data_IF_330952066778
#
_entry.id   IF_330952066778
#
_cell.length_a   1.000
_cell.length_b   1.000
_cell.length_c   1.000
_cell.angle_alpha   90.00
_cell.angle_beta   90.00
_cell.angle_gamma   90.00
#
_symmetry.space_group_name_H-M   'P 1'
#
loop_
_entity.id
_entity.type
_entity.pdbx_description
1 polymer ?
#
# COMPACT_ATOMS: atom_id res chain seq x y z
N UNK A 1 -8.08 -4.97 5.61
CA UNK A 1 -7.25 -4.01 4.51
C UNK A 1 -6.22 -3.27 5.47
N UNK A 2 -5.20 -2.92 4.75
CA UNK A 2 -3.90 -2.14 4.77
C UNK A 2 -3.68 -1.42 3.74
N UNK A 3 -3.86 0.07 4.94
CA UNK A 3 -3.39 1.18 3.65
C UNK A 3 -1.98 1.52 3.83
N UNK A 4 -1.70 2.01 2.30
CA UNK A 4 -0.23 2.07 2.31
C UNK A 4 0.29 3.54 1.83
N UNK A 5 0.62 4.60 3.08
CA UNK A 5 0.12 5.66 3.48
C UNK A 5 1.20 6.70 3.19
N UNK A 6 1.81 8.10 3.03
CA UNK A 6 3.02 8.56 3.20
C UNK A 6 2.44 10.47 2.71
N UNK A 7 3.38 11.09 3.51
CA UNK A 7 3.15 12.74 3.08
C UNK A 7 3.22 13.04 2.01
N UNK A 8 4.49 12.70 1.27
CA UNK A 8 4.65 13.20 0.21
C UNK A 8 4.58 12.31 -1.17
N UNK A 9 4.22 13.28 -2.15
CA UNK A 9 4.68 12.65 -3.56
C UNK A 9 5.50 12.44 -4.01
N UNK A 10 5.31 11.42 -4.59
CA UNK A 10 6.75 10.33 -5.33
C UNK A 10 7.51 9.66 -3.85
N UNK A 11 7.22 9.43 -2.66
CA UNK A 11 7.73 9.07 -1.36
C UNK A 11 8.39 7.76 -1.60
N UNK A 12 7.58 6.73 -2.51
CA UNK A 12 7.72 5.78 -3.13
C UNK A 12 6.09 4.28 -2.66
N UNK A 13 5.13 4.68 -2.38
CA UNK A 13 3.83 4.32 -1.87
C UNK A 13 3.47 3.80 -3.16
N UNK A 14 2.90 3.52 -4.24
CA UNK A 14 2.73 2.82 -5.11
C UNK A 14 3.69 1.91 -5.49
N UNK A 15 4.99 1.77 -5.10
CA UNK A 15 6.07 0.86 -5.45
C UNK A 15 5.95 0.36 -4.13
N UNK A 16 5.75 0.38 -3.03
CA UNK A 16 5.61 -0.58 -1.51
C UNK A 16 4.54 -0.94 -1.79
N UNK A 17 3.23 -0.16 -2.49
CA UNK A 17 1.74 -0.88 -2.10
C UNK A 17 2.32 -2.55 -3.46
N UNK A 18 3.28 -2.13 -4.25
CA UNK A 18 3.19 -3.38 -5.39
C UNK A 18 4.59 -4.35 -4.84
N UNK A 19 5.19 -3.86 -4.15
CA UNK A 19 6.58 -4.26 -3.85
C UNK A 19 6.07 -5.67 -2.72
N UNK A 20 4.82 -4.89 -2.08
CA UNK A 20 4.65 -6.03 -0.77
C UNK A 20 3.07 -6.94 -1.05
N UNK A 21 2.44 -6.43 -2.03
CA UNK A 21 1.86 -7.70 -3.01
C UNK A 21 2.34 -8.45 -3.67
N UNK A 22 3.61 -8.75 -4.39
CA UNK A 22 4.32 -9.13 -5.32
C UNK A 22 4.75 -10.13 -4.29
N UNK A 23 5.31 -9.71 -2.70
CA UNK A 23 5.78 -10.21 -1.60
C UNK A 23 5.03 -11.62 -1.18
N UNK A 24 3.68 -11.27 -1.06
CA UNK A 24 2.40 -12.04 -0.43
C UNK A 24 1.93 -13.23 -1.63
N UNK A 25 1.58 -12.12 -2.73
CA UNK A 25 1.87 -13.44 -3.89
C UNK A 25 2.66 -14.71 -4.00
N UNK A 26 3.90 -14.05 -3.70
CA UNK A 26 4.80 -15.61 -3.35
C UNK A 26 4.84 -16.09 -2.43
N UNK A 27 4.15 -15.69 -1.41
CA UNK A 27 3.78 -16.79 -0.34
C UNK A 27 2.27 -17.73 -0.35
N UNK A 28 1.92 -17.56 -1.76
CA UNK A 28 0.80 -18.18 -2.29
C UNK A 28 -0.79 -17.68 -1.78
N UNK A 29 -0.97 -15.88 -1.38
CA UNK A 29 -1.83 -15.09 -1.28
C UNK A 29 -2.41 -15.05 -2.36
N UNK A 30 -3.76 -14.59 -2.69
CA UNK A 30 -3.87 -13.59 -3.83
C UNK A 30 -4.57 -12.33 -2.96
N UNK A 31 -3.42 -11.27 -3.22
CA UNK A 31 -3.63 -9.99 -2.86
C UNK A 31 -4.41 -9.07 -3.88
N UNK A 32 -5.10 -8.01 -3.64
CA UNK A 32 -6.19 -7.58 -3.97
C UNK A 32 -5.41 -5.86 -4.33
N UNK A 33 -5.00 -5.14 -4.51
CA UNK A 33 -4.19 -3.43 -4.61
C UNK A 33 -5.39 -2.59 -5.30
N UNK A 34 -5.41 -1.83 -4.52
CA UNK A 34 -6.69 -0.64 -4.96
C UNK A 34 -5.69 0.53 -5.07
N UNK A 35 -5.83 1.19 -6.21
CA UNK A 35 -5.41 2.01 -6.24
C UNK A 35 -6.42 3.33 -5.86
N UNK A 36 -6.34 3.77 -4.91
CA UNK A 36 -6.44 5.28 -3.76
C UNK A 36 -6.20 6.34 -4.52
N UNK A 37 -5.25 6.86 -5.66
CA UNK A 37 -5.06 8.21 -5.63
C UNK A 37 -5.80 8.79 -6.43
N UNK A 38 -6.76 8.94 -6.07
CA UNK A 38 -7.68 9.55 -6.87
C UNK A 38 -7.00 11.08 -8.25
N UNK A 39 -5.72 11.54 -7.46
CA UNK A 39 -5.53 12.93 -8.42
C UNK A 39 -4.48 12.04 -9.71
N UNK A 40 -3.54 11.38 -8.81
CA UNK A 40 -2.73 10.75 -9.87
C UNK A 40 -2.56 9.27 -9.78
N UNK A 41 -3.52 8.39 -10.05
CA UNK A 41 -3.29 7.60 -10.00
C UNK A 41 -2.53 6.50 -11.02
N UNK A 42 -1.31 5.55 -10.49
CA UNK A 42 -0.30 5.75 -10.75
C UNK A 42 -0.12 4.14 -10.52
N UNK A 43 -0.73 2.70 -10.21
CA UNK A 43 -0.72 1.37 -10.22
C UNK A 43 -0.85 0.85 -11.82
N UNK A 44 -1.57 1.41 -12.45
CA UNK A 44 -1.98 0.42 -13.94
C UNK A 44 -0.86 1.16 -15.25
N UNK A 45 -0.11 2.30 -14.43
CA UNK A 45 1.21 2.62 -15.19
C UNK A 45 2.29 1.96 -15.32
N UNK A 46 2.12 1.31 -13.81
CA UNK A 46 3.41 0.95 -13.19
C UNK A 46 3.54 -0.55 -13.39
N UNK A 47 2.05 -1.11 -13.92
CA UNK A 47 2.19 -2.49 -14.22
C UNK A 47 1.73 -2.67 -15.61
N UNK A 48 2.12 -2.17 -16.56
CA UNK A 48 2.02 -1.76 -18.34
C UNK A 48 0.36 -1.98 -18.16
N UNK A 49 -0.57 -1.35 -17.83
CA UNK A 49 -2.32 -2.50 -17.91
C UNK A 49 -2.51 -1.10 -18.80
N UNK A 50 -3.62 -1.48 -19.15
CA UNK A 50 -4.28 -0.43 -20.47
C UNK A 50 -5.46 0.06 -18.96
N UNK A 51 -5.67 1.79 -18.98
CA UNK A 51 -6.72 2.46 -18.41
C UNK A 51 -7.99 1.64 -18.01
N UNK A 52 -8.60 0.76 -17.16
CA UNK A 52 -9.64 0.97 -16.85
C UNK A 52 -10.39 1.58 -16.00
N UNK A 53 -12.02 1.02 -15.79
CA UNK A 53 -12.66 2.32 -14.63
C UNK A 53 -13.24 2.12 -13.16
N UNK A 54 -12.07 0.98 -13.20
CA UNK A 54 -11.86 0.35 -11.65
C UNK A 54 -12.33 0.55 -10.50
N UNK A 55 -12.35 1.63 -9.56
CA UNK A 55 -13.08 1.75 -8.48
C UNK A 55 -14.04 2.84 -8.92
N UNK A 56 -14.06 3.29 -9.72
CA UNK A 56 -15.56 3.86 -10.61
C UNK A 56 -16.50 2.93 -10.66
N UNK A 57 -16.03 1.73 -11.97
CA UNK A 57 -17.09 0.43 -11.84
C UNK A 57 -17.38 -0.27 -10.37
N UNK A 58 -16.06 -0.37 -9.69
CA UNK A 58 -16.49 -1.04 -8.37
C UNK A 58 -17.74 -0.73 -7.48
N UNK A 59 -17.55 1.30 -7.51
CA UNK A 59 -18.55 1.67 -7.42
C UNK A 59 -20.39 1.89 -8.06
N UNK A 60 -20.31 1.46 -9.46
CA UNK A 60 -21.19 1.62 -9.74
C UNK A 60 -22.34 -0.11 -9.64
N UNK A 61 -21.60 -0.50 -8.78
CA UNK A 61 -22.01 -1.69 -8.03
C UNK A 61 -21.44 -3.46 -9.19
N UNK A 62 -20.87 -3.17 -10.15
CA UNK A 62 -19.97 -4.05 -11.03
C UNK A 62 -19.54 -4.80 -9.75
N UNK A 63 -19.02 -6.63 -10.58
CA UNK A 63 -18.98 -7.23 -8.96
C UNK A 63 -17.40 -7.25 -8.73
N UNK A 64 -17.02 -7.50 -7.88
CA UNK A 64 -15.29 -7.22 -7.54
C UNK A 64 -14.61 -7.78 -8.58
N UNK A 65 -15.31 -9.06 -8.44
CA UNK A 65 -14.28 -10.47 -9.49
C UNK A 65 -14.12 -10.07 -11.03
N UNK A 66 -15.17 -8.93 -11.17
CA UNK A 66 -15.12 -8.40 -12.55
C UNK A 66 -14.50 -7.18 -12.69
N UNK A 67 -14.33 -6.60 -12.11
CA UNK A 67 -13.57 -5.61 -11.91
C UNK A 67 -12.00 -5.53 -11.75
N UNK A 68 -11.26 -6.64 -10.80
CA UNK A 68 -10.09 -6.93 -10.26
C UNK A 68 -9.59 -7.71 -11.17
N UNK A 69 -8.40 -6.89 -11.71
CA UNK A 69 -7.82 -7.65 -13.21
C UNK A 69 -6.63 -7.70 -12.79
N UNK A 70 -6.47 -8.90 -12.84
CA UNK A 70 -4.56 -9.92 -13.08
C UNK A 70 -3.65 -9.32 -13.18
N UNK A 71 -2.44 -8.73 -12.39
CA UNK A 71 -1.36 -8.17 -13.51
C UNK A 71 -0.26 -9.24 -13.96
N UNK A 72 -0.08 -9.09 -14.89
CA UNK A 72 0.42 -10.17 -15.38
C UNK A 72 2.54 -9.93 -15.38
N UNK A 73 2.55 -8.52 -15.30
CA UNK A 73 4.30 -8.65 -14.38
C UNK A 73 4.61 -9.27 -13.09
N UNK A 74 2.62 -9.16 -12.49
CA UNK A 74 3.06 -9.82 -10.91
C UNK A 74 1.79 -10.77 -10.85
N UNK A 75 2.28 -11.85 -10.61
CA UNK A 75 1.58 -13.23 -11.01
C UNK A 75 0.56 -13.54 -9.22
N UNK A 76 -0.47 -13.40 -9.39
CA UNK A 76 -1.30 -13.80 -8.46
C UNK A 76 -1.54 -12.51 -7.45
N UNK A 77 -1.41 -11.35 -8.20
CA UNK A 77 -1.95 -10.23 -8.20
C UNK A 77 -3.15 -9.60 -8.79
N UNK A 78 -4.07 -9.12 -8.24
CA UNK A 78 -5.08 -8.57 -8.74
C UNK A 78 -4.79 -6.93 -8.53
N UNK A 79 -5.54 -6.51 -9.08
CA UNK A 79 -5.81 -5.04 -9.13
C UNK A 79 -7.18 -4.08 -9.40
N UNK A 80 -7.52 -2.92 -8.92
CA UNK A 80 -8.74 -2.53 -9.24
C UNK A 80 -8.14 -1.18 -9.30
N UNK A 81 -7.96 -0.64 -10.34
CA UNK A 81 -7.55 0.44 -10.94
C UNK A 81 -8.25 2.15 -10.43
N UNK A 82 -7.45 2.66 -10.37
CA UNK A 82 -8.12 4.12 -9.67
C UNK A 82 -9.15 4.66 -10.34
N UNK A 83 -9.69 5.60 -9.91
CA UNK A 83 -10.97 6.41 -10.13
C UNK A 83 -11.71 7.70 -9.42
N UNK A 84 -12.27 8.24 -9.40
CA UNK A 84 -12.93 9.74 -9.29
C UNK A 84 -12.66 9.16 -7.77
N UNK A 85 -12.63 10.22 -6.83
CA UNK A 85 -12.66 10.76 -5.40
C UNK A 85 -13.60 10.64 -4.73
N UNK A 86 -14.62 11.17 -5.51
CA UNK A 86 -16.42 10.68 -5.04
C UNK A 86 -16.93 8.88 -4.91
N UNK A 87 -16.02 8.17 -5.88
CA UNK A 87 -16.37 6.57 -5.69
C UNK A 87 -15.55 5.80 -5.03
N UNK A 88 -14.44 6.29 -4.50
CA UNK A 88 -13.32 5.91 -3.45
C UNK A 88 -14.18 5.35 -2.48
N UNK A 89 -15.24 5.36 -1.36
CA UNK A 89 -15.60 5.31 -0.20
C UNK A 89 -16.38 4.37 -0.64
N UNK A 90 -16.89 4.35 -1.54
CA UNK A 90 -18.26 3.49 -1.90
C UNK A 90 -17.38 2.46 -2.73
N UNK A 91 -16.11 1.97 -3.72
CA UNK A 91 -15.30 1.04 -3.89
C UNK A 91 -14.32 0.63 -2.57
N UNK A 92 -14.19 1.02 -1.55
CA UNK A 92 -13.23 0.57 -0.49
C UNK A 92 -14.37 0.24 0.35
N UNK A 93 -15.40 0.13 0.60
CA UNK A 93 -16.30 -0.96 1.27
C UNK A 93 -17.16 -2.01 0.62
N UNK A 94 -17.29 -1.96 -0.66
CA UNK A 94 -17.36 -3.23 -1.40
C UNK A 94 -16.04 -3.89 -1.68
N UNK A 95 -14.72 -3.38 -1.53
CA UNK A 95 -13.65 -4.52 -1.77
C UNK A 95 -13.84 -5.15 -0.69
N UNK A 96 -13.64 -5.45 0.45
CA UNK A 96 -14.12 -5.97 1.72
C UNK A 96 -14.87 -7.30 1.54
N UNK A 97 -15.08 -7.60 0.19
CA UNK A 97 -16.02 -8.80 -0.50
C UNK A 97 -15.01 -9.48 -0.61
N UNK A 98 -13.78 -9.14 -0.86
CA UNK A 98 -12.19 -9.61 -1.35
C UNK A 98 -11.97 -10.90 0.05
N UNK A 99 -11.78 -12.35 -0.48
CA UNK A 99 -11.44 -13.01 0.61
C UNK A 99 -9.44 -13.07 0.85
N UNK A 100 -8.72 -12.19 -0.05
CA UNK A 100 -7.36 -12.29 0.27
C UNK A 100 -7.18 -10.88 0.50
N UNK A 101 -5.42 -10.49 1.47
CA UNK A 101 -4.85 -9.49 1.89
C UNK A 101 -5.59 -8.24 0.54
N UNK A 102 -6.18 -7.17 1.67
CA UNK A 102 -6.36 -5.76 0.21
C UNK A 102 -5.10 -4.95 0.70
N UNK A 103 -4.52 -4.42 -0.17
CA UNK A 103 -3.75 -3.57 0.14
C UNK A 103 -4.35 -2.02 -0.49
N UNK A 104 -4.35 -0.79 -0.04
CA UNK A 104 -4.22 0.64 -0.53
C UNK A 104 -3.49 1.47 -0.69
N UNK A 105 -3.09 1.96 -2.12
CA UNK A 105 -2.14 2.68 -2.16
C UNK A 105 -2.77 3.72 -2.33
N UNK A 106 -2.86 4.81 -0.98
CA UNK A 106 -2.82 6.13 -0.49
C UNK A 106 -2.54 7.21 -1.76
N UNK A 107 -3.63 8.04 -2.02
CA UNK A 107 -3.32 9.18 -2.06
C UNK A 107 -1.70 10.12 -1.86
N UNK A 108 -1.20 11.12 -1.48
CA UNK A 108 -0.21 11.92 -0.99
C UNK A 108 -1.04 12.78 0.04
N UNK A 109 -0.16 13.17 1.02
CA UNK A 109 -0.60 14.72 1.87
C UNK A 109 -1.46 13.96 2.59
N UNK A 110 -2.74 14.71 3.24
CA UNK A 110 -3.72 15.15 3.70
C UNK A 110 -5.01 15.17 3.45
N UNK A 111 -5.01 15.14 2.22
CA UNK A 111 -6.25 15.45 1.32
C UNK A 111 -7.03 13.72 1.56
N UNK A 112 -8.50 14.34 1.06
CA UNK A 112 -9.57 13.19 1.37
C UNK A 112 -8.68 11.92 0.29
N UNK A 113 -8.19 11.81 -0.33
CA UNK A 113 -7.54 10.87 -1.27
C UNK A 113 -6.58 9.87 -0.28
N UNK A 114 -5.54 10.85 0.67
CA UNK A 114 -4.89 10.26 1.84
C UNK A 114 -5.85 9.34 2.95
N UNK A 115 -6.48 10.37 3.24
CA UNK A 115 -7.38 10.14 4.02
C UNK A 115 -8.46 9.36 4.43
N UNK A 116 -8.83 8.66 2.60
CA UNK A 116 -10.25 8.19 3.00
C UNK A 116 -9.85 6.18 3.29
N UNK A 117 -9.02 6.17 2.36
CA UNK A 117 -8.09 4.63 2.29
C UNK A 117 -7.88 3.92 3.80
N UNK A 118 -7.27 5.27 4.96
CA UNK A 118 -6.91 5.04 6.28
C UNK A 118 -8.48 4.98 7.13
N UNK A 119 -9.65 5.49 6.69
CA UNK A 119 -10.41 5.27 7.63
C UNK A 119 -10.96 3.94 7.03
N UNK A 120 -10.80 3.32 6.19
CA UNK A 120 -11.13 1.76 5.65
C UNK A 120 -10.42 0.79 6.21
N UNK A 121 -8.92 1.32 6.52
CA UNK A 121 -8.20 0.23 6.78
C UNK A 121 -8.18 -0.08 8.02
N UNK A 122 -8.03 -1.58 8.52
CA UNK A 122 -7.60 -1.68 10.06
C UNK A 122 -6.24 -1.28 10.51
N UNK A 123 -4.89 -0.90 9.52
CA UNK A 123 -3.84 -1.06 9.97
C UNK A 123 -3.55 -0.27 8.96
N UNK A 124 -2.24 0.34 8.51
CA UNK A 124 -1.59 1.05 8.12
C UNK A 124 0.28 0.57 7.55
N UNK A 125 0.85 0.60 7.07
CA UNK A 125 1.92 0.88 6.54
C UNK A 125 2.37 2.38 6.14
N UNK A 126 3.55 3.28 6.88
CA UNK A 126 3.80 4.78 6.31
C UNK A 126 4.86 4.15 5.29
N UNK A 127 5.08 5.21 4.59
CA UNK A 127 6.14 5.38 3.26
C UNK A 127 7.01 6.50 3.43
N UNK A 128 8.12 6.74 3.64
CA UNK A 128 8.84 7.56 3.96
C UNK A 128 10.39 7.99 2.94
N UNK A 129 10.45 9.02 2.64
CA UNK A 129 12.47 8.97 1.83
C UNK A 129 13.45 9.41 3.92
N UNK A 130 14.32 8.62 3.64
CA UNK A 130 15.05 9.96 4.51
C UNK A 130 15.79 11.26 4.81
N UNK A 131 14.96 11.76 3.57
CA UNK A 131 14.93 13.28 3.90
C UNK A 131 14.17 14.00 4.89
N UNK A 132 14.87 14.87 5.94
CA UNK A 132 13.73 15.66 6.86
C UNK A 132 12.50 15.93 6.76
N UNK A 133 12.15 16.39 5.57
CA UNK A 133 10.80 16.74 4.80
C UNK A 133 9.92 15.67 5.14
N UNK A 134 10.04 14.52 4.69
CA UNK A 134 9.46 13.42 4.08
C UNK A 134 8.98 12.73 5.55
N UNK A 135 10.31 12.65 6.55
CA UNK A 135 10.14 12.47 8.23
C UNK A 135 8.75 12.65 9.04
N UNK A 136 9.14 14.50 9.03
CA UNK A 136 8.14 15.28 9.38
C UNK A 136 6.99 14.53 8.99
N UNK A 137 6.69 14.99 7.39
CA UNK A 137 5.19 13.93 7.01
C UNK A 137 4.60 12.89 7.19
N UNK A 138 5.73 12.05 7.40
CA UNK A 138 5.61 10.41 8.16
C UNK A 138 5.00 10.68 9.11
N UNK A 139 5.42 11.86 10.26
CA UNK A 139 4.59 12.07 11.69
C UNK A 139 3.30 13.02 11.55
N UNK A 140 2.95 13.34 10.61
CA UNK A 140 1.86 13.67 10.09
C UNK A 140 0.68 12.91 9.77
N UNK A 141 1.14 12.16 9.00
CA UNK A 141 0.40 11.10 8.15
C UNK A 141 0.23 9.82 9.53
N UNK A 142 1.25 9.69 10.53
CA UNK A 142 1.17 8.91 11.75
C UNK A 142 -0.06 9.30 12.83
N UNK A 143 -0.04 10.43 13.05
CA UNK A 143 -0.91 11.08 13.76
C UNK A 143 -2.56 11.15 12.63
N UNK A 144 -2.34 11.44 11.80
CA UNK A 144 -3.75 11.20 11.36
C UNK A 144 -4.28 9.72 11.11
N UNK A 145 -3.68 8.98 10.83
CA UNK A 145 -3.61 7.53 11.17
C UNK A 145 -3.96 7.42 12.86
N UNK A 146 -3.80 7.72 13.62
CA UNK A 146 -4.01 7.36 15.03
C UNK A 146 -5.75 8.17 15.48
N UNK A 147 -5.98 9.11 14.46
CA UNK A 147 -7.03 9.91 14.85
C UNK A 147 -8.23 9.38 14.26
N UNK A 148 -8.11 8.36 12.77
CA UNK A 148 -8.83 7.67 12.70
C UNK A 148 -8.89 6.12 13.17
N UNK A 149 -8.20 5.90 14.31
CA UNK A 149 -8.25 4.55 14.83
C UNK A 149 -7.44 3.72 13.92
N UNK A 150 -6.70 3.84 12.91
CA UNK A 150 -5.87 3.33 12.38
C UNK A 150 -4.47 2.57 13.00
N UNK A 151 -4.54 1.49 13.34
CA UNK A 151 -2.36 1.42 13.61
C UNK A 151 -1.81 1.17 12.71
N UNK A 152 -0.82 1.91 12.77
CA UNK A 152 0.42 1.83 11.91
C UNK A 152 0.95 0.91 12.50
N UNK A 153 1.59 0.39 11.72
CA UNK A 153 2.44 -0.93 11.90
C UNK A 153 3.81 -0.92 11.92
N UNK A 154 4.60 0.24 11.16
CA UNK A 154 5.09 0.52 11.16
C UNK A 154 6.03 1.34 9.92
N UNK A 155 6.84 1.91 9.48
CA UNK A 155 7.57 2.89 8.04
C UNK A 155 8.26 2.24 7.87
N UNK A 156 8.21 1.65 6.02
CA UNK A 156 9.17 1.67 5.23
C UNK A 156 10.00 3.17 4.70
N UNK A 157 11.02 2.88 5.01
CA UNK A 157 12.08 3.80 4.11
C UNK A 157 12.58 3.82 3.12
N UNK A 158 12.56 4.68 2.06
CA UNK A 158 13.45 4.72 0.45
C UNK A 158 14.13 5.57 1.08
N UNK A 159 15.97 5.17 1.11
CA UNK A 159 16.85 5.88 0.69
C UNK A 159 16.76 6.80 -0.06
N UNK A 160 16.78 8.36 -0.23
CA UNK A 160 17.64 8.44 -1.35
C UNK A 160 18.62 8.75 -1.53
N UNK A 161 18.61 9.33 -3.17
CA UNK A 161 19.79 9.49 -4.11
C UNK A 161 21.31 10.21 -2.97
N UNK A 162 22.20 10.52 -2.53
CA UNK A 162 23.59 10.53 -2.31
C UNK A 162 23.56 11.99 -2.89
N UNK A 163 23.23 11.49 -4.14
CA UNK A 163 23.10 13.45 -5.19
C UNK A 163 22.31 14.42 -5.49
N UNK A 164 20.90 13.96 -4.80
CA UNK A 164 19.79 14.61 -4.27
C UNK A 164 20.13 15.22 -2.58
N UNK A 165 20.53 14.68 -2.13
CA UNK A 165 20.88 14.89 -0.60
C UNK A 165 21.62 15.61 -0.41
N UNK A 166 22.76 15.99 -1.75
CA UNK A 166 23.92 17.00 -1.15
C UNK A 166 24.90 16.17 -0.06
N UNK A 167 25.01 14.65 -0.28
CA UNK A 167 25.69 14.01 0.83
C UNK A 167 24.95 13.84 1.99
N UNK A 168 23.75 14.54 2.27
CA UNK A 168 22.82 14.93 3.71
C UNK A 168 22.01 13.49 4.35
N UNK A 169 21.92 12.63 3.79
CA UNK A 169 21.32 11.73 3.58
C UNK A 169 21.60 11.03 5.04
N UNK A 170 21.62 11.55 6.26
CA UNK A 170 21.77 10.12 7.58
C UNK A 170 21.42 8.65 7.23
N UNK A 171 21.16 8.14 8.58
CA UNK A 171 20.98 6.80 8.29
C UNK A 171 19.45 6.84 8.28
N UNK A 172 18.65 6.38 7.51
CA UNK A 172 17.24 6.50 7.80
C UNK A 172 16.75 6.43 9.16
N UNK A 173 17.30 4.96 10.42
CA UNK A 173 16.79 5.10 11.66
C UNK A 173 16.96 5.82 12.25
N UNK A 174 18.12 7.08 12.01
CA UNK A 174 18.44 8.00 13.16
C UNK A 174 17.80 9.12 13.37
N UNK A 175 16.91 9.54 12.53
CA UNK A 175 16.07 10.61 12.71
C UNK A 175 14.54 10.04 12.74
N UNK A 176 14.28 9.34 12.62
CA UNK A 176 12.93 8.82 13.11
C UNK A 176 12.51 8.68 14.41
N UNK A 177 11.55 9.15 14.86
CA UNK A 177 11.19 8.93 16.71
C UNK A 177 11.32 7.48 17.00
N UNK A 178 12.07 6.93 18.15
CA UNK A 178 11.82 6.08 18.54
C UNK A 178 11.19 5.04 18.49
N UNK A 179 9.54 5.79 18.62
CA UNK A 179 8.26 5.01 18.57
C UNK A 179 8.19 4.38 17.43
N UNK A 180 9.12 4.15 16.44
CA UNK A 180 8.88 3.86 14.92
C UNK A 180 9.39 2.90 15.24
N UNK A 181 8.36 1.88 14.30
CA UNK A 181 9.09 0.34 14.00
C UNK A 181 9.42 0.71 12.70
N UNK A 182 10.90 0.31 12.22
CA UNK A 182 11.13 0.28 10.81
C UNK A 182 10.96 -0.85 10.30
N UNK A 183 10.22 -1.16 9.43
CA UNK A 183 9.80 -2.34 8.93
C UNK A 183 10.58 -3.01 7.47
N UNK A 184 11.40 -1.77 6.63
CA UNK A 184 12.44 -2.19 5.74
C UNK A 184 12.68 -0.46 5.12
N UNK A 185 14.08 -0.57 4.55
CA UNK A 185 14.73 0.07 3.96
C UNK A 185 15.31 -0.40 2.66
N UNK A 186 14.25 0.69 1.78
CA UNK A 186 14.44 0.17 0.38
C UNK A 186 15.85 0.84 -0.14
N UNK A 187 16.08 0.54 -0.86
CA UNK A 187 17.47 0.97 -2.02
C UNK A 187 17.22 1.83 -2.94
N UNK A 188 17.90 2.82 -3.22
CA UNK A 188 17.39 3.95 -4.75
C UNK A 188 17.64 3.10 -5.84
N UNK A 189 17.25 2.44 -6.57
CA UNK A 189 17.88 1.78 -7.72
C UNK A 189 16.33 2.20 -8.91
N UNK A 190 16.79 2.00 -10.12
CA UNK A 190 16.33 2.56 -11.01
C UNK A 190 15.02 1.49 -11.63
N UNK A 191 14.67 0.13 -11.34
CA UNK A 191 13.98 -0.65 -11.59
C UNK A 191 13.05 -1.65 -9.84
N UNK A 192 12.37 -0.49 -9.16
CA UNK A 192 12.60 -1.49 -7.55
C UNK A 192 11.87 -2.55 -7.81
N UNK A 193 11.04 -2.97 -8.86
CA UNK A 193 9.74 -4.04 -8.49
C UNK A 193 11.00 -4.98 -8.99
N UNK A 194 12.10 -4.98 -9.95
CA UNK A 194 12.61 -6.02 -10.60
C UNK A 194 14.03 -6.63 -9.94
N UNK A 195 14.43 -5.40 -8.76
CA UNK A 195 15.58 -5.83 -8.12
C UNK A 195 15.44 -6.71 -6.97
N UNK A 196 16.30 -6.92 -6.82
CA UNK A 196 16.23 -8.39 -6.02
C UNK A 196 16.43 -8.06 -4.56
N UNK A 197 17.35 -7.33 -4.51
CA UNK A 197 17.62 -6.52 -2.76
C UNK A 197 15.91 -6.11 -2.49
N UNK A 198 16.03 -5.13 -2.99
CA UNK A 198 14.28 -4.68 -2.60
C UNK A 198 13.35 -5.86 -2.65
N UNK A 199 13.30 -7.07 -3.67
CA UNK A 199 12.54 -8.13 -3.35
C UNK A 199 12.68 -8.63 -1.87
N UNK A 200 13.68 -8.44 -1.31
CA UNK A 200 13.58 -9.27 -0.38
C UNK A 200 13.84 -8.34 1.09
N UNK A 201 13.74 -7.25 0.69
CA UNK A 201 13.57 -6.49 1.69
C UNK A 201 11.57 -6.29 1.70
N UNK A 202 10.83 -6.23 0.63
CA UNK A 202 9.32 -6.33 0.96
C UNK A 202 8.82 -7.91 0.72
N UNK A 203 9.72 -9.16 0.68
CA UNK A 203 9.74 -10.42 1.88
C UNK A 203 9.47 -10.52 3.49
N UNK A 204 10.79 -9.54 3.65
CA UNK A 204 10.74 -9.87 5.25
C UNK A 204 9.43 -8.43 6.12
N UNK A 205 9.18 -7.40 5.03
CA UNK A 205 8.08 -6.56 5.28
C UNK A 205 6.74 -7.38 5.23
N UNK A 206 6.28 -8.13 4.78
CA UNK A 206 5.34 -8.81 4.27
C UNK A 206 5.56 -10.07 5.08
N UNK A 207 6.49 -10.37 6.19
CA UNK A 207 6.53 -11.40 7.07
C UNK A 207 6.19 -10.54 8.31
N UNK A 208 6.00 -9.36 8.57
CA UNK A 208 6.12 -8.51 9.72
C UNK A 208 4.82 -8.31 9.52
N UNK A 209 4.11 -7.77 8.11
CA UNK A 209 2.85 -7.39 8.43
C UNK A 209 1.46 -8.06 7.90
N UNK A 210 1.90 -9.41 7.36
CA UNK A 210 1.03 -10.33 7.36
C UNK A 210 2.23 -12.08 8.18
N UNK A 211 2.38 -12.10 8.89
CA UNK A 211 2.65 -12.99 10.05
C UNK A 211 2.16 -14.18 9.16
N UNK A 212 2.96 -15.38 9.35
CA UNK A 212 2.36 -16.57 8.78
C UNK A 212 0.94 -17.54 9.47
N UNK A 213 -0.13 -17.49 9.09
CA UNK A 213 -0.94 -18.11 9.86
C UNK A 213 -2.26 -16.84 9.72
N UNK A 214 -1.92 -15.63 9.88
CA UNK A 214 -2.54 -14.69 9.47
C UNK A 214 -3.25 -14.32 8.00
N UNK A 215 -2.74 -14.97 7.20
CA UNK A 215 -3.78 -15.06 5.68
C UNK A 215 -4.47 -16.26 5.52
N UNK A 216 -5.81 -16.04 6.16
CA UNK A 216 -6.81 -16.85 7.16
C UNK A 216 -6.83 -18.56 5.82
N UNK A 217 -6.84 -19.35 6.47
CA UNK A 217 -7.41 -20.74 5.79
C UNK A 217 -8.98 -20.25 5.89
N UNK A 218 -9.67 -20.99 4.61
CA UNK A 218 -11.09 -19.92 4.55
C UNK A 218 -11.63 -20.64 5.63
N UNK A 219 -11.92 -19.49 6.69
CA UNK A 219 -12.71 -19.99 7.57
C UNK A 219 -14.18 -20.32 7.15
N UNK A 220 -13.97 -21.64 7.17
CA UNK A 220 -15.66 -22.37 7.21
C UNK A 220 -16.56 -22.13 8.02
N UNK A 221 -17.44 -21.36 7.86
CA UNK A 221 -18.50 -21.09 8.15
C UNK A 221 -19.60 -21.89 8.42
N UNK A 222 -19.48 -22.66 9.14
CA UNK A 222 -20.88 -23.77 9.87
C UNK A 222 -21.70 -23.09 10.04
N UNK A 223 -22.59 -23.32 8.73
CA UNK A 223 -23.82 -22.54 8.89
C UNK A 223 -24.84 -23.76 10.15
N UNK A 224 -24.99 -23.23 11.50
CA UNK A 224 -25.43 -23.77 12.09
C UNK A 224 -27.05 -23.04 12.24
N UNK A 225 -27.87 -23.59 11.25
CA UNK A 225 -29.21 -23.63 11.13
C UNK A 225 -30.15 -23.01 12.28
N UNK A 226 -30.93 -22.34 12.57
CA UNK A 226 -32.47 -22.22 13.01
C UNK A 226 -32.96 -21.54 12.42
#
# INVERSE_FOLDING_TARGET
MLAIAGGKGGCGKTTTTLGLAAALGRRGAEPLVIDGDCDMPDVHHRLDMPRGDGVDALARGRPLRAVATGADSLPGVHVVQGGRRRALDTALGRARQWDGPILVDCGAGTNPDAVTPLRHAERAVVVSTNQPQCIEDAETTRQIARRLSTTVTGVVVRRSDPETTGGRAGAPRSRLRPEWTVLGEIPSVDAPLEDDQVTDVFQTVAASVYPPGSTGEPRRRTYRGR
#
